data_IF_756961142581
#
_entry.id   IF_756961142581
#
_cell.length_a   1.000
_cell.length_b   1.000
_cell.length_c   1.000
_cell.angle_alpha   90.00
_cell.angle_beta   90.00
_cell.angle_gamma   90.00
#
_symmetry.space_group_name_H-M   'P 1'
#
loop_
_entity.id
_entity.type
_entity.pdbx_description
1 polymer ?
#
# COMPACT_ATOMS: atom_id res chain seq x y z
N UNK A 1 3.14 -11.29 -11.40
CA UNK A 1 2.53 -10.53 -10.21
C UNK A 1 3.27 -9.23 -9.51
N UNK A 2 4.12 -9.25 -9.47
CA UNK A 2 4.68 -8.26 -9.05
C UNK A 2 4.60 -6.29 -9.70
N UNK A 3 4.45 -7.08 -10.93
CA UNK A 3 4.10 -5.78 -12.47
C UNK A 3 2.64 -5.52 -12.11
N UNK A 4 1.83 -6.52 -11.75
CA UNK A 4 0.21 -6.18 -11.90
C UNK A 4 -0.07 -5.30 -10.36
N UNK A 5 0.20 -5.75 -9.43
CA UNK A 5 0.88 -5.46 -7.77
C UNK A 5 0.51 -3.71 -7.94
N UNK A 6 1.89 -3.41 -8.67
CA UNK A 6 2.58 -2.05 -8.51
C UNK A 6 1.63 -1.11 -9.66
N UNK A 7 1.29 -2.00 -10.36
CA UNK A 7 0.31 -1.25 -11.31
C UNK A 7 -1.14 -0.93 -10.75
N UNK A 8 -1.70 -1.92 -10.00
CA UNK A 8 -3.07 -1.81 -9.22
C UNK A 8 -2.65 -0.70 -7.60
N UNK A 9 -1.59 -0.27 -7.49
CA UNK A 9 -1.39 0.69 -6.30
C UNK A 9 -0.97 2.06 -7.10
N UNK A 10 -0.06 1.91 -7.72
CA UNK A 10 0.05 3.37 -8.24
C UNK A 10 -1.61 3.86 -8.64
N UNK A 11 -2.57 3.33 -9.69
CA UNK A 11 -3.45 3.09 -10.35
C UNK A 11 -4.50 4.14 -9.11
N UNK A 12 -4.45 3.10 -7.91
CA UNK A 12 -4.77 3.73 -6.51
C UNK A 12 -4.63 5.15 -6.13
N UNK A 13 -3.22 4.93 -5.53
CA UNK A 13 -2.24 6.18 -4.84
C UNK A 13 -1.71 7.01 -5.22
N UNK A 14 -1.45 7.06 -7.29
CA UNK A 14 -0.10 7.50 -7.50
C UNK A 14 -1.21 8.34 -8.60
N UNK A 15 -1.09 10.25 -8.28
CA UNK A 15 -2.22 11.20 -8.56
C UNK A 15 -1.40 11.47 -10.54
N UNK A 16 -0.75 11.07 -10.57
CA UNK A 16 -0.05 11.17 -12.20
C UNK A 16 -0.81 10.06 -13.20
N UNK A 17 -1.54 9.02 -12.36
CA UNK A 17 -1.75 8.14 -13.53
C UNK A 17 -3.44 7.42 -13.05
N UNK A 18 -3.32 7.92 -11.50
CA UNK A 18 -5.25 7.89 -11.23
C UNK A 18 -6.09 8.59 -11.99
N UNK A 19 -7.22 8.32 -12.42
CA UNK A 19 -8.42 9.50 -13.41
C UNK A 19 -8.89 10.27 -12.42
N UNK A 20 -8.47 10.11 -11.57
CA UNK A 20 -8.39 11.56 -10.09
C UNK A 20 -7.10 12.85 -10.55
N UNK A 21 -6.66 12.44 -11.44
CA UNK A 21 -5.25 13.51 -12.36
C UNK A 21 -5.75 14.69 -12.73
N UNK A 22 -7.24 14.59 -13.09
CA UNK A 22 -7.65 16.10 -14.19
C UNK A 22 -8.05 17.00 -13.07
N UNK A 23 -8.25 16.91 -11.70
CA UNK A 23 -8.36 17.49 -10.97
C UNK A 23 -7.16 18.35 -10.11
N UNK A 24 -7.42 19.67 -10.74
CA UNK A 24 -5.97 20.47 -10.40
C UNK A 24 -5.37 20.43 -8.69
N UNK A 25 -6.37 20.49 -7.54
CA UNK A 25 -6.32 21.02 -6.60
C UNK A 25 -6.01 19.53 -5.50
N UNK A 26 -5.14 19.22 -5.48
CA UNK A 26 -4.80 18.10 -4.56
C UNK A 26 -5.39 17.89 -2.92
N UNK A 27 -5.87 18.95 -2.38
CA UNK A 27 -6.68 18.62 -1.22
C UNK A 27 -8.40 17.87 -1.48
N UNK A 28 -8.77 17.96 -2.49
CA UNK A 28 -10.11 17.52 -3.27
C UNK A 28 -9.90 16.06 -3.65
N UNK A 29 -8.66 16.18 -4.50
CA UNK A 29 -7.94 14.59 -4.77
C UNK A 29 -8.35 13.57 -3.41
N UNK A 30 -7.45 14.09 -2.68
CA UNK A 30 -7.08 13.26 -1.16
C UNK A 30 -8.81 13.15 -0.33
N UNK A 31 -9.55 14.44 -0.41
CA UNK A 31 -10.84 14.33 0.36
C UNK A 31 -11.88 13.11 -0.77
N UNK A 32 -11.79 13.21 -1.64
CA UNK A 32 -12.43 11.86 -2.60
C UNK A 32 -11.96 10.50 -2.25
N UNK A 33 -10.56 10.59 -2.29
CA UNK A 33 -9.98 8.84 -1.88
C UNK A 33 -10.95 8.84 -0.10
N UNK A 34 -10.66 9.99 1.00
CA UNK A 34 -11.28 9.36 1.97
C UNK A 34 -12.41 9.33 1.81
N UNK A 35 -13.36 10.12 1.28
CA UNK A 35 -14.96 9.62 1.26
C UNK A 35 -15.16 8.34 0.29
N UNK A 36 -14.23 7.54 -0.60
CA UNK A 36 -14.45 6.43 -0.80
C UNK A 36 -14.30 5.82 0.19
N UNK A 37 -12.97 6.16 1.11
CA UNK A 37 -12.83 4.89 1.95
C UNK A 37 -14.10 4.70 3.17
N UNK A 38 -14.55 6.04 3.64
CA UNK A 38 -15.25 6.22 4.26
C UNK A 38 -16.29 5.15 3.64
N UNK A 39 -16.95 5.35 2.35
CA UNK A 39 -18.14 4.26 2.15
C UNK A 39 -17.70 2.95 2.11
N UNK A 40 -16.72 2.75 1.59
CA UNK A 40 -16.53 1.09 1.97
C UNK A 40 -16.50 0.58 3.33
N UNK A 41 -16.17 1.13 4.35
CA UNK A 41 -15.52 1.34 5.75
C UNK A 41 -17.39 0.83 6.27
N UNK A 42 -18.52 2.16 6.11
CA UNK A 42 -19.81 1.81 6.09
C UNK A 42 -20.28 0.55 5.50
N UNK A 43 -20.28 0.24 4.22
CA UNK A 43 -20.46 -0.66 3.76
C UNK A 43 -20.52 -2.20 3.98
N UNK A 44 -19.04 -2.32 4.76
CA UNK A 44 -18.50 -3.29 5.57
C UNK A 44 -19.22 -3.65 6.89
N UNK A 45 -19.06 -2.10 7.48
CA UNK A 45 -19.84 -2.37 8.49
C UNK A 45 -21.75 -2.46 9.13
N UNK A 46 -22.04 -2.24 7.46
CA UNK A 46 -24.00 -2.37 7.40
C UNK A 46 -23.67 -3.96 7.09
N UNK A 47 -22.60 -4.86 6.23
CA UNK A 47 -22.45 -6.16 5.89
C UNK A 47 -22.46 -6.87 6.84
N UNK A 48 -21.68 -6.69 8.29
CA UNK A 48 -21.42 -7.65 9.00
C UNK A 48 -22.36 -7.27 10.73
N UNK A 49 -23.25 -6.18 10.15
CA UNK A 49 -24.63 -5.71 10.82
C UNK A 49 -24.63 -4.96 11.99
N UNK A 50 -22.94 -4.70 12.18
CA UNK A 50 -22.74 -4.24 13.53
C UNK A 50 -22.33 -2.55 13.78
N UNK A 51 -22.89 -2.01 13.90
CA UNK A 51 -23.07 0.01 13.85
C UNK A 51 -21.76 -0.24 15.28
N UNK A 52 -21.55 -1.18 16.38
CA UNK A 52 -20.35 -0.73 17.10
C UNK A 52 -19.09 -1.20 17.17
N UNK A 53 -19.31 -1.61 15.61
CA UNK A 53 -17.99 -2.41 15.57
C UNK A 53 -17.57 -1.29 14.16
N UNK A 54 -18.11 -0.32 14.07
CA UNK A 54 -17.54 1.09 13.14
C UNK A 54 -16.37 1.08 13.12
N UNK A 55 -15.71 1.68 14.46
CA UNK A 55 -14.62 2.38 14.96
C UNK A 55 -13.56 1.10 14.75
N UNK A 56 -13.63 0.04 14.99
CA UNK A 56 -12.99 -1.15 14.70
C UNK A 56 -12.77 -1.98 13.09
N UNK A 57 -14.01 -1.56 12.52
CA UNK A 57 -13.82 -1.20 11.07
C UNK A 57 -12.83 -0.39 10.58
N UNK A 58 -12.88 0.85 10.74
CA UNK A 58 -11.90 2.05 10.17
C UNK A 58 -10.43 1.66 10.31
N UNK A 59 -10.19 1.38 12.01
CA UNK A 59 -9.06 0.92 12.10
C UNK A 59 -8.31 0.04 11.52
N UNK A 60 -8.90 -1.50 11.55
CA UNK A 60 -8.70 -2.79 10.61
C UNK A 60 -8.39 -2.42 8.95
N UNK A 61 -9.16 -1.09 8.28
CA UNK A 61 -9.04 -1.18 6.86
C UNK A 61 -7.47 0.00 7.04
N UNK A 62 -7.26 0.88 8.00
CA UNK A 62 -6.03 1.46 8.40
C UNK A 62 -4.83 0.73 8.17
N UNK A 63 -4.96 -0.58 9.23
CA UNK A 63 -3.88 -1.57 9.23
C UNK A 63 -3.87 -2.44 8.19
N UNK A 64 -4.99 -3.14 7.09
CA UNK A 64 -4.56 -3.34 6.01
C UNK A 64 -3.88 -2.71 4.90
N UNK A 65 -4.51 -1.52 4.64
CA UNK A 65 -4.07 -0.56 3.76
C UNK A 65 -2.66 -0.18 4.25
N UNK A 66 -1.93 -0.27 5.26
CA UNK A 66 -0.51 -0.14 6.12
C UNK A 66 0.13 -1.47 5.79
N UNK A 67 -0.49 -2.52 5.79
CA UNK A 67 0.48 -3.79 5.86
C UNK A 67 0.64 -3.90 4.38
N UNK A 68 -0.46 -3.48 3.20
CA UNK A 68 -0.75 -3.28 1.70
C UNK A 68 0.42 -2.41 1.19
N UNK A 69 0.63 -1.10 1.90
CA UNK A 69 2.16 0.01 1.48
C UNK A 69 3.46 -0.98 1.76
N UNK A 70 3.74 -2.09 2.73
CA UNK A 70 4.44 -2.36 3.58
C UNK A 70 5.36 -3.14 2.80
N UNK A 71 4.03 -4.35 2.23
CA UNK A 71 4.60 -5.44 1.20
C UNK A 71 4.91 -4.74 -0.32
N UNK A 72 3.79 -3.30 -0.92
CA UNK A 72 4.40 -2.89 -2.25
C UNK A 72 6.26 -2.20 -1.68
N UNK A 73 6.37 -1.53 -0.96
CA UNK A 73 7.49 -0.69 -0.55
C UNK A 73 8.68 -1.86 -0.10
N UNK A 74 8.63 -3.21 0.01
CA UNK A 74 9.08 -4.43 0.43
C UNK A 74 9.92 -5.11 -1.41
N UNK A 75 8.75 -5.01 -1.57
CA UNK A 75 9.29 -5.92 -3.29
C UNK A 75 9.73 -4.77 -4.09
N UNK A 76 8.96 -3.07 -3.88
CA UNK A 76 10.37 -2.22 -4.35
C UNK A 76 11.77 -2.16 -4.51
N UNK A 77 11.74 -2.33 -2.87
CA UNK A 77 13.03 -2.25 -2.53
C UNK A 77 13.69 -3.32 -2.93
N UNK A 78 13.30 -4.34 -2.64
CA UNK A 78 14.01 -5.61 -3.58
C UNK A 78 13.85 -5.84 -4.86
N UNK A 79 13.45 -4.87 -5.63
CA UNK A 79 13.67 -5.04 -6.81
C UNK A 79 14.43 -4.02 -7.60
N UNK A 80 14.67 -2.39 -6.65
CA UNK A 80 15.60 -1.68 -7.03
C UNK A 80 17.02 -1.72 -6.33
N UNK A 81 17.34 -2.17 -5.08
CA UNK A 81 18.48 -2.37 -4.74
C UNK A 81 18.57 -3.73 -3.59
N UNK A 82 18.43 -4.68 -4.45
CA UNK A 82 18.59 -5.93 -3.87
C UNK A 82 19.46 -6.65 -2.58
N UNK A 83 20.91 -5.79 -3.13
CA UNK A 83 21.96 -5.68 -1.96
C UNK A 83 21.32 -5.35 -0.43
N UNK A 84 20.58 -4.70 -0.19
CA UNK A 84 20.01 -4.30 1.31
C UNK A 84 19.39 -5.79 1.77
N UNK A 85 18.54 -6.56 0.71
CA UNK A 85 18.36 -7.88 1.63
C UNK A 85 19.55 -8.89 1.38
N UNK A 86 20.85 -8.82 0.75
CA UNK A 86 21.91 -9.58 0.84
C UNK A 86 22.83 -9.01 1.73
N UNK A 87 22.93 -7.79 2.38
CA UNK A 87 23.99 -7.76 3.29
C UNK A 87 24.12 -8.35 5.02
N UNK A 88 22.90 -9.42 4.94
CA UNK A 88 22.77 -10.10 6.04
C UNK A 88 22.76 -11.47 6.12
N UNK A 89 22.89 -12.26 4.69
CA UNK A 89 23.19 -13.86 4.53
C UNK A 89 24.90 -13.83 3.70
N UNK A 90 25.55 -14.21 4.78
CA UNK A 90 26.52 -15.17 5.08
C UNK A 90 27.86 -15.03 4.03
N UNK A 91 27.94 -13.82 3.52
CA UNK A 91 29.15 -13.81 2.88
C UNK A 91 29.72 -12.91 3.10
N UNK A 92 30.83 -14.10 4.32
CA UNK A 92 32.28 -13.92 4.58
C UNK A 92 33.24 -13.15 3.18
N UNK A 93 33.35 -12.03 2.78
CA UNK A 93 34.13 -11.30 1.94
C UNK A 93 35.60 -12.00 2.04
N UNK A 94 36.17 -13.04 2.13
CA UNK A 94 37.41 -13.80 2.62
C UNK A 94 37.73 -15.10 2.48
N UNK A 95 37.51 -15.50 1.15
CA UNK A 95 37.38 -17.30 1.00
C UNK A 95 37.84 -17.50 -0.13
N UNK A 96 39.29 -17.01 -0.34
CA UNK A 96 39.95 -17.69 -1.18
C UNK A 96 41.80 -17.51 -0.79
N UNK A 97 42.91 -18.25 -0.23
CA UNK A 97 43.11 -19.16 -0.53
C UNK A 97 43.12 -19.14 -1.69
N UNK A 98 43.75 -18.84 -3.17
CA UNK A 98 45.60 -19.16 -2.93
C UNK A 98 46.49 -18.17 -3.29
#
# INVERSE_FOLDING_TARGET
>A
MRKFVVFLWNYVFDHRVSPLRHIPDIATRHMILQVLAWMWVLSFSVAIGSYTMLAANLVGHAVLIAAATITVATYTVAASKPQIFATGLGRSRGGEHE
#
